data_IF_974672114864
#
_entry.id   IF_974672114864
#
_cell.length_a   1.000
_cell.length_b   1.000
_cell.length_c   1.000
_cell.angle_alpha   90.00
_cell.angle_beta   90.00
_cell.angle_gamma   90.00
#
_symmetry.space_group_name_H-M   'P 1'
#
loop_
_entity.id
_entity.type
_entity.pdbx_description
1 polymer ?
#
# COMPACT_ATOMS: atom_id res chain seq x y z
N UNK A 1 -10.50 9.42 5.01
CA UNK A 1 -8.88 10.65 4.75
C UNK A 1 -8.34 9.36 3.32
N UNK A 2 -8.15 10.36 2.39
CA UNK A 2 -7.88 9.63 1.02
C UNK A 2 -5.50 9.57 1.10
N UNK A 3 -5.38 8.24 0.50
CA UNK A 3 -3.78 7.95 0.68
C UNK A 3 -3.68 7.90 -1.22
N UNK A 4 -2.33 8.15 -1.55
CA UNK A 4 -1.73 7.89 -3.17
C UNK A 4 -1.14 7.76 -3.04
N UNK A 5 -1.19 6.64 -3.90
CA UNK A 5 0.16 5.37 -3.88
C UNK A 5 -0.13 5.10 -5.58
N UNK A 6 1.22 4.39 -5.63
CA UNK A 6 1.62 3.61 -7.31
C UNK A 6 0.95 2.02 -7.04
N UNK A 7 0.47 1.91 -7.88
CA UNK A 7 0.50 -0.12 -8.14
C UNK A 7 1.37 -0.67 -8.61
N UNK A 8 1.77 -1.45 -7.81
CA UNK A 8 2.86 -1.85 -7.63
C UNK A 8 2.80 -3.76 -8.46
N UNK A 9 1.28 -4.17 -8.11
CA UNK A 9 0.68 -5.62 -8.15
C UNK A 9 -0.52 -5.60 -8.86
N UNK A 10 -1.11 -6.20 -9.64
CA UNK A 10 -2.65 -6.57 -9.41
C UNK A 10 -3.08 -7.95 -9.51
N UNK A 11 -4.42 -8.36 -8.42
CA UNK A 11 -4.15 -9.92 -8.05
C UNK A 11 -6.24 -9.67 -8.03
N UNK A 12 -6.33 -10.45 -9.35
CA UNK A 12 -7.50 -9.68 -9.89
C UNK A 12 -8.18 -8.56 -9.29
N UNK A 13 -9.04 -8.83 -8.17
CA UNK A 13 -10.07 -8.07 -8.03
C UNK A 13 -9.41 -6.71 -6.50
N UNK A 14 -7.99 -6.85 -6.01
CA UNK A 14 -7.37 -6.40 -5.20
C UNK A 14 -5.77 -5.82 -6.04
N UNK A 15 -5.24 -5.35 -5.69
CA UNK A 15 -3.49 -4.39 -6.00
C UNK A 15 -3.30 -4.34 -5.14
N UNK A 16 -1.83 -4.65 -4.78
CA UNK A 16 -0.87 -3.87 -4.09
C UNK A 16 -0.02 -2.21 -4.56
N UNK A 17 -0.54 -1.69 -3.63
CA UNK A 17 0.01 -0.34 -3.70
C UNK A 17 1.03 0.40 -2.63
N UNK A 18 1.84 0.47 -3.74
CA UNK A 18 2.96 1.41 -2.72
C UNK A 18 2.72 3.33 -2.27
N UNK A 19 2.15 3.48 -1.14
CA UNK A 19 2.00 5.01 -0.80
C UNK A 19 3.18 5.07 0.12
N UNK A 20 3.67 6.39 0.49
CA UNK A 20 4.41 7.07 1.22
C UNK A 20 4.15 7.06 2.66
N UNK A 21 5.57 6.24 3.32
CA UNK A 21 5.54 6.69 4.82
C UNK A 21 5.53 7.71 5.62
N UNK A 22 4.11 7.87 5.82
CA UNK A 22 3.55 8.81 6.97
C UNK A 22 4.68 8.50 8.40
N UNK A 23 4.83 10.22 8.82
CA UNK A 23 5.78 9.04 10.31
C UNK A 23 5.17 8.98 11.25
N UNK A 24 3.80 9.19 11.18
CA UNK A 24 2.52 8.28 12.36
C UNK A 24 2.52 7.04 11.91
N UNK A 25 3.16 6.30 10.98
CA UNK A 25 3.45 5.24 10.54
C UNK A 25 4.67 4.46 11.01
N UNK A 26 5.66 5.08 11.85
CA UNK A 26 7.44 4.96 12.23
C UNK A 26 7.07 4.14 13.12
N UNK A 27 5.97 4.30 14.51
CA UNK A 27 5.51 3.64 15.75
C UNK A 27 4.63 2.31 15.45
N UNK A 28 4.47 2.12 14.07
CA UNK A 28 3.95 0.62 13.18
C UNK A 28 5.01 -0.27 13.49
N UNK A 29 5.65 -1.09 14.67
CA UNK A 29 5.96 -2.58 14.42
C UNK A 29 6.19 -3.16 13.19
N UNK A 30 7.02 -3.26 12.69
CA UNK A 30 6.96 -4.48 11.41
C UNK A 30 5.95 -5.81 12.20
N UNK A 31 5.05 -6.13 11.93
CA UNK A 31 4.53 -6.95 12.05
C UNK A 31 3.05 -7.20 13.44
N UNK A 32 2.39 -5.98 12.94
CA UNK A 32 1.20 -6.36 13.84
C UNK A 32 -0.01 -6.10 12.33
N UNK A 33 -0.14 -6.08 11.21
CA UNK A 33 -1.17 -6.39 10.39
C UNK A 33 -0.25 -6.02 8.61
N UNK A 34 -1.33 -6.11 7.92
CA UNK A 34 -1.40 -6.36 6.35
C UNK A 34 -0.62 -5.37 5.57
N UNK A 35 0.20 -4.89 6.15
CA UNK A 35 1.09 -3.45 6.04
C UNK A 35 2.46 -3.91 5.82
N UNK A 36 3.13 -4.28 4.63
CA UNK A 36 4.68 -4.72 4.37
C UNK A 36 5.27 -2.54 4.16
N UNK A 37 6.17 -3.09 5.25
CA UNK A 37 7.18 -1.53 5.17
C UNK A 37 8.23 -1.89 3.99
N UNK A 38 8.77 -1.17 3.22
CA UNK A 38 9.96 -1.29 2.59
C UNK A 38 10.71 0.23 2.20
N UNK A 39 11.43 0.46 3.12
CA UNK A 39 11.97 1.89 3.09
C UNK A 39 11.24 3.07 3.58
N UNK A 40 11.23 3.83 2.59
CA UNK A 40 10.10 5.07 2.55
C UNK A 40 8.48 4.90 2.32
N UNK A 41 8.64 3.73 2.09
CA UNK A 41 7.37 3.50 0.91
C UNK A 41 6.76 2.29 1.85
N UNK A 42 5.28 2.28 2.26
CA UNK A 42 4.15 0.96 2.94
C UNK A 42 3.95 0.27 1.42
N UNK A 43 3.62 -0.73 1.73
CA UNK A 43 2.80 -1.71 0.62
C UNK A 43 1.57 -1.77 1.27
N UNK A 44 0.45 -2.20 0.33
CA UNK A 44 -1.04 -2.13 0.67
C UNK A 44 -1.81 -3.05 0.14
N UNK A 45 -2.45 -3.61 0.34
CA UNK A 45 -3.31 -4.35 -0.16
C UNK A 45 -4.88 -3.70 0.00
N UNK A 46 -5.36 -3.12 -1.32
CA UNK A 46 -6.60 -2.26 -1.56
C UNK A 46 -7.16 -3.04 -2.55
N UNK A 47 -8.72 -2.74 -2.73
CA UNK A 47 -9.71 -3.21 -3.60
C UNK A 47 -9.43 -2.26 -5.02
N UNK A 48 -9.18 -3.21 -5.97
CA UNK A 48 -8.99 -2.30 -7.64
C UNK A 48 -10.33 -2.28 -7.82
N UNK A 49 -10.92 -1.40 -7.41
CA UNK A 49 -12.74 -1.52 -7.96
C UNK A 49 -12.88 -1.04 -9.15
N UNK A 50 -11.58 0.29 -9.79
CA UNK A 50 -11.65 1.03 -10.71
C UNK A 50 -10.56 -0.06 -11.34
N UNK A 51 -10.22 -1.02 -11.67
CA UNK A 51 -9.16 -1.83 -12.57
C UNK A 51 -8.05 -0.53 -12.87
N UNK A 52 -7.67 -0.37 -11.88
CA UNK A 52 -6.04 0.58 -12.07
C UNK A 52 -4.76 -0.50 -12.45
N UNK A 53 -4.30 -0.08 -13.40
CA UNK A 53 -2.92 -0.90 -13.80
C UNK A 53 -1.86 -0.55 -13.12
N UNK A 54 -0.14 -1.17 -13.23
CA UNK A 54 0.81 -1.31 -12.50
C UNK A 54 1.42 0.13 -13.52
N UNK A 55 1.59 1.13 -12.63
CA UNK A 55 2.57 2.51 -13.11
C UNK A 55 1.64 3.50 -11.80
#
# INVERSE_FOLDING_TARGET
MNEIGIVKEVNGVTAIVAVTKKSSCDHCSDGAGTCLSKGNEMLIDALNVVKAEVG
#
